data_IF_008822857806
#
_entry.id   IF_008822857806
#
_cell.length_a   1.000
_cell.length_b   1.000
_cell.length_c   1.000
_cell.angle_alpha   90.00
_cell.angle_beta   90.00
_cell.angle_gamma   90.00
#
_symmetry.space_group_name_H-M   'P 1'
#
loop_
_entity.id
_entity.type
_entity.pdbx_description
1 polymer ?
#
# COMPACT_ATOMS: atom_id res chain seq x y z
N UNK A 1 33.53 -28.96 -28.72
CA UNK A 1 33.36 -28.64 -28.01
C UNK A 1 33.78 -26.94 -27.81
N UNK A 2 33.42 -26.10 -28.59
CA UNK A 2 34.03 -24.26 -28.63
C UNK A 2 32.93 -23.91 -28.89
N UNK A 3 31.62 -24.15 -30.05
CA UNK A 3 30.72 -23.07 -30.18
C UNK A 3 29.87 -23.36 -29.30
N UNK A 4 29.38 -23.80 -28.46
CA UNK A 4 28.52 -23.33 -27.18
C UNK A 4 29.15 -22.90 -26.16
N UNK A 5 30.54 -22.12 -26.38
CA UNK A 5 30.41 -21.27 -25.03
C UNK A 5 30.38 -19.58 -25.70
N UNK A 6 31.01 -19.63 -26.97
CA UNK A 6 30.58 -18.35 -27.59
C UNK A 6 29.20 -17.81 -27.84
N UNK A 7 27.84 -18.91 -28.08
CA UNK A 7 27.09 -18.16 -27.45
C UNK A 7 26.32 -17.64 -26.40
N UNK A 8 26.55 -18.25 -24.84
CA UNK A 8 26.40 -17.74 -23.89
C UNK A 8 27.36 -16.29 -23.62
N UNK A 9 28.14 -16.05 -23.72
CA UNK A 9 28.77 -14.77 -23.28
C UNK A 9 27.95 -13.70 -23.90
N UNK A 10 27.05 -14.09 -25.20
CA UNK A 10 26.77 -12.51 -25.83
C UNK A 10 25.11 -12.15 -25.21
N UNK A 11 25.01 -13.47 -24.88
CA UNK A 11 23.23 -13.31 -24.57
C UNK A 11 23.25 -12.35 -23.08
N UNK A 12 24.24 -13.05 -22.16
CA UNK A 12 24.67 -11.93 -21.02
C UNK A 12 24.68 -10.53 -21.14
N UNK A 13 25.76 -10.43 -21.89
CA UNK A 13 26.20 -9.07 -22.04
C UNK A 13 25.01 -7.95 -23.05
N UNK A 14 23.90 -8.52 -23.40
CA UNK A 14 22.86 -8.26 -24.05
C UNK A 14 21.75 -7.34 -23.38
N UNK A 15 21.42 -8.35 -22.36
CA UNK A 15 20.32 -8.10 -21.62
C UNK A 15 20.45 -7.38 -20.09
N UNK A 16 22.01 -7.52 -19.90
CA UNK A 16 21.86 -6.44 -19.01
C UNK A 16 22.20 -4.60 -19.39
N UNK A 17 22.87 -4.63 -20.76
CA UNK A 17 22.86 -2.98 -21.34
C UNK A 17 21.43 -2.54 -21.69
N UNK A 18 20.36 -3.60 -21.53
CA UNK A 18 18.91 -2.75 -21.48
C UNK A 18 18.48 -2.61 -20.59
N UNK A 19 19.17 -3.20 -19.29
CA UNK A 19 18.59 -2.82 -18.15
C UNK A 19 19.31 -1.16 -17.75
N UNK A 20 20.49 -1.40 -18.01
CA UNK A 20 21.38 -0.12 -17.61
C UNK A 20 20.75 1.22 -18.27
N UNK A 21 20.38 0.80 -19.05
CA UNK A 21 19.60 2.09 -19.96
C UNK A 21 18.81 2.82 -19.56
N UNK A 22 17.78 1.80 -19.09
CA UNK A 22 16.58 2.26 -18.01
C UNK A 22 16.85 2.51 -16.67
N UNK A 23 18.19 2.50 -16.13
CA UNK A 23 17.96 2.63 -14.96
C UNK A 23 18.19 4.01 -14.19
N UNK A 24 18.21 4.84 -15.46
CA UNK A 24 18.19 6.38 -15.21
C UNK A 24 16.64 6.48 -15.09
N UNK A 25 15.51 6.41 -14.76
CA UNK A 25 14.40 6.59 -14.80
C UNK A 25 13.49 5.47 -13.60
N UNK A 26 14.46 4.28 -13.55
CA UNK A 26 14.01 3.79 -12.28
C UNK A 26 14.53 4.64 -10.73
N UNK A 27 14.03 5.24 -10.47
CA UNK A 27 14.30 5.32 -8.90
C UNK A 27 14.24 4.23 -8.34
N UNK A 28 14.46 4.04 -7.12
CA UNK A 28 14.27 2.51 -6.29
C UNK A 28 13.08 3.39 -5.94
N UNK A 29 12.05 2.13 -5.88
CA UNK A 29 11.05 2.20 -4.94
C UNK A 29 11.46 1.89 -3.36
N UNK A 30 12.01 2.95 -3.23
CA UNK A 30 12.35 3.27 -1.35
C UNK A 30 11.24 4.09 -1.25
N UNK A 31 10.11 3.72 -1.05
CA UNK A 31 8.77 4.21 -0.53
C UNK A 31 9.33 4.89 0.87
N UNK A 32 9.23 6.35 0.35
CA UNK A 32 9.41 7.06 1.74
C UNK A 32 8.00 7.02 2.62
N UNK A 33 8.51 6.99 3.66
CA UNK A 33 7.42 7.28 4.79
C UNK A 33 6.22 8.06 4.69
N UNK A 34 6.21 9.35 3.95
CA UNK A 34 5.67 10.25 3.42
C UNK A 34 4.68 9.63 2.22
N UNK A 35 5.55 8.86 1.49
CA UNK A 35 4.81 8.54 -0.09
C UNK A 35 3.36 7.35 0.62
N UNK A 36 4.05 6.47 1.82
CA UNK A 36 3.17 5.33 1.68
C UNK A 36 2.19 6.44 2.82
N UNK A 37 2.03 7.09 3.62
CA UNK A 37 1.30 7.90 3.95
C UNK A 37 -0.13 8.46 2.95
N UNK A 38 0.41 9.15 1.94
CA UNK A 38 -0.01 9.52 0.71
C UNK A 38 -0.97 8.44 0.18
N UNK A 39 -0.25 7.43 0.55
CA UNK A 39 -0.84 5.84 -0.41
C UNK A 39 -2.22 5.42 0.45
N UNK A 40 -1.56 5.43 1.75
CA UNK A 40 -2.84 5.13 2.76
C UNK A 40 -3.94 5.95 2.59
N UNK A 41 -3.66 7.38 2.77
CA UNK A 41 -5.15 7.93 2.51
C UNK A 41 -5.72 7.70 0.75
N UNK A 42 -4.95 7.75 0.00
CA UNK A 42 -5.62 7.21 -1.09
C UNK A 42 -6.59 6.16 -1.14
N UNK A 43 -6.17 4.96 -0.63
CA UNK A 43 -6.56 4.36 -0.50
C UNK A 43 -7.87 4.03 0.39
N UNK A 44 -8.00 5.03 1.61
CA UNK A 44 -8.56 5.35 2.33
C UNK A 44 -9.89 6.11 1.95
N UNK A 45 -9.96 7.54 1.04
CA UNK A 45 -10.55 7.88 0.23
C UNK A 45 -11.40 7.38 -0.54
N UNK A 46 -10.91 6.19 -1.38
CA UNK A 46 -11.74 4.92 -2.32
C UNK A 46 -12.30 3.92 -1.39
N UNK A 47 -11.86 3.44 0.19
CA UNK A 47 -12.67 2.46 0.64
C UNK A 47 -14.25 3.19 1.31
N UNK A 48 -15.18 2.12 1.32
CA UNK A 48 -16.60 2.05 1.23
C UNK A 48 -16.92 1.23 1.64
N UNK A 49 -17.06 1.52 3.24
CA UNK A 49 -17.67 0.34 3.97
C UNK A 49 -18.96 -0.51 3.60
N UNK A 50 -19.98 0.19 2.95
CA UNK A 50 -21.04 -0.62 2.55
C UNK A 50 -20.93 -1.31 1.48
N UNK A 51 -19.30 -1.00 0.80
CA UNK A 51 -19.12 -2.18 -0.07
C UNK A 51 -18.14 -3.31 0.38
N UNK A 52 -18.19 -3.20 1.59
CA UNK A 52 -16.60 -4.10 2.47
C UNK A 52 -17.31 -5.79 1.72
N UNK A 53 -19.09 -6.08 1.90
CA UNK A 53 -19.61 -7.36 1.79
C UNK A 53 -20.10 -7.54 0.88
N UNK A 54 -19.89 -6.68 -0.11
CA UNK A 54 -20.78 -6.89 -1.41
C UNK A 54 -19.48 -8.49 -2.36
N UNK A 55 -20.31 -8.70 -2.98
CA UNK A 55 -19.57 -10.19 -3.65
C UNK A 55 -18.99 -9.74 -5.07
N UNK A 56 -18.37 -9.88 -5.58
CA UNK A 56 -17.11 -9.67 -6.72
C UNK A 56 -16.45 -8.19 -7.08
N UNK A 57 -16.24 -7.81 -7.69
CA UNK A 57 -15.08 -6.57 -7.99
C UNK A 57 -15.40 -5.19 -6.90
N UNK A 58 -16.68 -5.20 -6.77
CA UNK A 58 -17.14 -4.29 -5.57
C UNK A 58 -16.48 -4.01 -4.30
N UNK A 59 -16.88 -5.68 -3.79
CA UNK A 59 -16.19 -5.74 -2.56
C UNK A 59 -14.76 -6.50 -2.66
N UNK A 60 -13.93 -6.65 -3.47
CA UNK A 60 -12.60 -7.01 -3.71
C UNK A 60 -12.23 -5.84 -3.66
N UNK A 61 -12.27 -4.97 -4.57
CA UNK A 61 -11.77 -3.82 -4.06
C UNK A 61 -12.05 -2.93 -2.64
N UNK A 62 -13.21 -3.21 -2.39
CA UNK A 62 -12.96 -2.66 -0.67
C UNK A 62 -12.18 -2.91 0.13
N UNK A 63 -12.77 -4.66 0.04
CA UNK A 63 -11.31 -5.37 1.07
C UNK A 63 -10.03 -4.86 0.99
N UNK A 64 -9.28 -4.75 -0.54
CA UNK A 64 -7.78 -4.77 -0.73
C UNK A 64 -7.77 -3.01 -0.13
N UNK A 65 -8.76 -2.03 -0.59
CA UNK A 65 -8.27 -0.90 0.10
C UNK A 65 -8.48 -0.74 1.36
N UNK A 66 -9.16 -1.10 2.43
CA UNK A 66 -9.47 -1.29 3.64
C UNK A 66 -7.96 -1.40 3.84
N UNK A 67 -7.36 -2.76 3.64
CA UNK A 67 -6.32 -3.84 4.07
C UNK A 67 -5.08 -2.76 3.67
N UNK A 68 -5.28 -2.24 2.15
CA UNK A 68 -3.82 -1.40 1.92
C UNK A 68 -3.55 0.11 2.63
N UNK A 69 -4.40 0.66 2.75
CA UNK A 69 -4.79 1.85 4.22
C UNK A 69 -4.10 1.16 5.89
N UNK A 70 -4.20 0.25 5.64
CA UNK A 70 -3.63 -0.24 7.25
C UNK A 70 -1.88 -0.27 7.08
N UNK A 71 -1.80 -1.40 5.93
CA UNK A 71 -0.25 -1.98 5.91
C UNK A 71 0.45 -0.51 5.08
N UNK A 72 0.38 0.16 4.94
CA UNK A 72 0.76 1.54 4.12
C UNK A 72 1.08 2.48 5.26
N UNK A 73 -0.29 3.08 5.97
CA UNK A 73 -0.03 3.59 7.25
C UNK A 73 0.80 3.19 8.16
N UNK A 74 1.12 1.63 8.36
CA UNK A 74 1.58 1.04 9.27
C UNK A 74 3.47 1.33 8.46
N UNK A 75 3.65 1.10 7.43
CA UNK A 75 4.83 1.20 6.58
C UNK A 75 5.40 2.70 7.02
N UNK A 76 4.72 3.50 6.66
CA UNK A 76 4.95 5.51 6.93
C UNK A 76 5.17 5.50 8.57
N UNK A 77 4.55 4.83 9.89
CA UNK A 77 4.83 5.15 10.93
C UNK A 77 6.13 4.27 11.01
N UNK A 78 6.50 3.47 10.74
CA UNK A 78 7.72 2.42 11.00
C UNK A 78 9.20 3.82 10.75
N UNK A 79 8.86 3.77 9.69
CA UNK A 79 9.49 4.72 9.24
C UNK A 79 10.00 6.42 9.31
N UNK A 80 8.44 6.67 9.78
CA UNK A 80 8.85 8.09 10.33
C UNK A 80 7.71 8.14 11.62
N UNK A 81 7.77 8.72 12.55
CA UNK A 81 6.89 8.53 13.66
C UNK A 81 5.78 9.53 13.86
N UNK A 82 6.04 10.51 12.98
CA UNK A 82 4.93 11.38 12.92
C UNK A 82 3.68 11.05 11.87
N UNK A 83 3.89 9.86 11.73
CA UNK A 83 2.45 9.16 10.81
C UNK A 83 1.98 7.81 11.64
N UNK A 84 2.37 8.12 13.19
CA UNK A 84 2.00 6.68 13.95
C UNK A 84 0.52 7.20 14.29
N UNK A 85 0.02 8.55 14.48
CA UNK A 85 -1.55 8.79 14.85
C UNK A 85 -2.48 8.39 13.37
N UNK A 86 -1.67 8.48 12.16
CA UNK A 86 -2.61 7.80 11.11
C UNK A 86 -3.01 5.83 11.34
N UNK A 87 -1.67 5.60 11.67
CA UNK A 87 -1.89 4.12 11.39
C UNK A 87 -2.33 4.04 12.61
N UNK A 88 -2.26 4.43 13.92
CA UNK A 88 -3.01 3.68 15.13
C UNK A 88 -5.15 4.38 14.77
N UNK A 89 -5.05 5.18 14.36
CA UNK A 89 -6.73 5.79 13.60
C UNK A 89 -7.31 3.85 13.12
N UNK A 90 -6.09 3.59 12.15
CA UNK A 90 -6.64 2.83 11.09
C UNK A 90 -6.93 1.46 11.71
N UNK A 91 -5.76 1.26 12.25
CA UNK A 91 -5.46 0.06 13.17
C UNK A 91 -7.47 -0.06 13.87
N UNK A 92 -6.74 1.17 14.77
CA UNK A 92 -8.15 0.75 15.75
C UNK A 92 -9.88 0.11 15.41
N UNK A 93 -9.94 0.89 13.74
CA UNK A 93 -10.72 0.44 13.16
C UNK A 93 -10.30 -0.83 13.17
N UNK A 94 -9.65 -1.52 12.24
CA UNK A 94 -9.58 -2.44 11.58
C UNK A 94 -9.61 -3.80 12.64
N UNK A 95 -9.16 -3.31 13.98
CA UNK A 95 -8.93 -4.48 15.12
C UNK A 95 -10.66 -4.31 15.78
N UNK A 96 -11.15 -3.72 15.93
CA UNK A 96 -12.88 -3.65 16.00
C UNK A 96 -13.43 -4.40 15.08
N UNK A 97 -13.21 -3.71 13.45
CA UNK A 97 -13.73 -4.51 12.95
C UNK A 97 -13.43 -6.08 12.46
N UNK A 98 -12.44 -6.17 13.10
CA UNK A 98 -11.84 -7.88 13.16
C UNK A 98 -12.73 -8.90 14.46
N UNK A 99 -12.84 -7.67 15.45
CA UNK A 99 -13.94 -8.49 16.49
C UNK A 99 -15.33 -8.31 16.33
N UNK A 100 -16.04 -7.36 15.46
CA UNK A 100 -17.58 -7.86 15.49
C UNK A 100 -17.77 -7.75 14.22
N UNK A 101 -16.94 -8.44 13.42
CA UNK A 101 -17.32 -8.26 11.80
C UNK A 101 -18.57 -7.21 10.98
N UNK A 102 -18.08 -5.70 11.33
CA UNK A 102 -19.20 -5.10 10.75
C UNK A 102 -18.62 -3.31 11.31
N UNK A 103 -19.18 -2.55 10.35
CA UNK A 103 -18.73 -1.43 10.68
C UNK A 103 -19.35 -0.75 11.75
N UNK A 104 -19.54 -0.95 12.42
CA UNK A 104 -20.38 -0.48 13.73
C UNK A 104 -19.95 1.21 14.29
N UNK A 105 -20.80 1.79 15.26
CA UNK A 105 -20.38 3.13 15.21
C UNK A 105 -19.16 3.44 15.37
N UNK A 106 -18.39 2.53 16.33
CA UNK A 106 -16.54 2.71 16.83
C UNK A 106 -16.01 2.61 15.56
N UNK A 107 -16.38 1.13 14.56
CA UNK A 107 -15.51 1.52 13.48
C UNK A 107 -15.35 2.21 12.36
N UNK A 108 -16.88 2.92 12.38
CA UNK A 108 -16.87 4.22 11.68
C UNK A 108 -16.00 5.75 12.24
N UNK A 109 -16.21 5.36 13.37
CA UNK A 109 -15.67 6.67 14.26
C UNK A 109 -14.07 6.52 14.56
N UNK A 110 -13.29 5.57 14.22
CA UNK A 110 -11.91 5.78 13.80
C UNK A 110 -11.91 5.70 12.06
N UNK A 111 -12.33 5.15 10.91
CA UNK A 111 -12.27 5.87 9.94
C UNK A 111 -12.37 6.84 9.64
N UNK A 112 -13.50 7.65 10.60
CA UNK A 112 -13.35 9.08 10.02
C UNK A 112 -12.24 10.21 10.96
N UNK A 113 -12.00 9.79 11.91
CA UNK A 113 -10.58 10.41 12.74
C UNK A 113 -9.24 10.12 11.72
N UNK A 114 -8.91 8.89 11.22
CA UNK A 114 -8.55 8.61 9.83
C UNK A 114 -8.41 9.20 8.93
N UNK A 115 -9.78 9.51 8.06
CA UNK A 115 -10.17 10.39 6.99
C UNK A 115 -9.31 11.97 7.48
N UNK A 116 -10.02 12.28 8.79
CA UNK A 116 -9.69 13.56 8.90
C UNK A 116 -7.93 13.86 9.11
N UNK A 117 -7.36 12.92 9.33
CA UNK A 117 -5.79 12.77 9.62
C UNK A 117 -5.57 13.22 8.51
N UNK A 118 -5.89 12.11 7.13
CA UNK A 118 -5.65 12.32 6.06
C UNK A 118 -5.80 13.84 5.16
N UNK A 119 -6.76 14.48 5.95
CA UNK A 119 -6.75 15.94 5.24
C UNK A 119 -5.84 16.66 5.84
N UNK A 120 -4.88 16.76 6.95
CA UNK A 120 -4.47 17.73 7.55
C UNK A 120 -2.84 17.00 6.97
N UNK A 121 -2.60 16.01 6.39
CA UNK A 121 -0.85 15.56 5.73
C UNK A 121 -0.36 16.56 4.09
#
# INVERSE_FOLDING_TARGET
MLSLVAGLVLGAAGMGAAWAMNADSDSPVDGTPAADARAACEALDGFDPEKYTANGPAGEVAVNRYAAAGALSASAAAGDAKYEELAQAIRRSQDRHAQVFDFDATVKKDLDQAREICRAL
#
